data_IF_955862169320
#
_entry.id   IF_955862169320
#
_cell.length_a   1.000
_cell.length_b   1.000
_cell.length_c   1.000
_cell.angle_alpha   90.00
_cell.angle_beta   90.00
_cell.angle_gamma   90.00
#
_symmetry.space_group_name_H-M   'P 1'
#
loop_
_entity.id
_entity.type
_entity.pdbx_description
1 polymer ?
#
# COMPACT_ATOMS: atom_id res chain seq x y z
N UNK A 1 -22.69 -9.47 -5.52
CA UNK A 1 -21.52 -8.83 -5.25
C UNK A 1 -21.12 -9.06 -4.32
N UNK A 2 -19.51 -9.28 -4.39
CA UNK A 2 -18.82 -10.95 -4.46
C UNK A 2 -18.35 -10.72 -3.10
N UNK A 3 -17.90 -12.14 -2.25
CA UNK A 3 -17.37 -11.58 -0.76
C UNK A 3 -16.04 -11.39 -0.61
N UNK A 4 -15.10 -11.27 -1.48
CA UNK A 4 -13.93 -11.03 -1.52
C UNK A 4 -13.31 -9.19 -1.34
N UNK A 5 -14.58 -8.30 -1.08
CA UNK A 5 -14.51 -6.91 -0.91
C UNK A 5 -14.38 -6.78 0.75
N UNK A 6 -15.04 -7.85 1.67
CA UNK A 6 -15.24 -7.55 2.62
C UNK A 6 -13.67 -8.35 3.71
N UNK A 7 -12.92 -8.71 3.21
CA UNK A 7 -12.12 -9.55 3.93
C UNK A 7 -10.83 -8.32 3.68
N UNK A 8 -10.59 -7.52 3.26
CA UNK A 8 -9.62 -6.08 3.02
C UNK A 8 -10.53 -5.19 3.82
N UNK A 9 -11.62 -5.11 4.09
CA UNK A 9 -11.90 -3.89 5.18
C UNK A 9 -11.97 -4.66 6.50
N UNK A 10 -12.04 -6.16 6.84
CA UNK A 10 -11.75 -6.06 7.80
C UNK A 10 -10.05 -6.65 8.47
N UNK A 11 -9.24 -6.99 7.60
CA UNK A 11 -7.74 -6.84 8.23
C UNK A 11 -7.37 -5.41 8.37
N UNK A 12 -7.71 -4.17 7.77
CA UNK A 12 -7.79 -3.03 8.51
C UNK A 12 -8.97 -2.36 9.22
N UNK A 13 -9.49 -3.05 9.24
CA UNK A 13 -10.33 -3.01 10.68
C UNK A 13 -9.61 -2.95 12.18
N UNK A 14 -8.75 -4.10 12.26
CA UNK A 14 -7.97 -4.83 13.46
C UNK A 14 -6.58 -3.98 13.43
N UNK A 15 -5.97 -3.59 12.58
CA UNK A 15 -4.58 -2.40 12.58
C UNK A 15 -3.86 -3.77 12.56
N UNK A 16 -3.55 -5.04 12.24
CA UNK A 16 -2.85 -6.04 11.49
C UNK A 16 -2.33 -5.35 9.88
N UNK A 17 -3.15 -4.50 9.16
CA UNK A 17 -2.97 -4.61 7.82
C UNK A 17 -1.37 -3.84 7.90
N UNK A 18 -0.39 -3.87 6.63
CA UNK A 18 0.53 -3.77 6.42
C UNK A 18 0.54 -2.91 5.19
N UNK A 19 1.03 -1.90 5.03
CA UNK A 19 1.04 -1.15 4.04
C UNK A 19 2.54 -0.57 3.62
N UNK A 20 2.75 -0.60 2.69
CA UNK A 20 3.97 0.37 2.40
C UNK A 20 3.71 1.47 2.13
N UNK A 21 4.78 2.54 2.40
CA UNK A 21 4.63 3.86 2.49
C UNK A 21 6.05 4.39 1.01
N UNK A 22 5.54 4.22 0.17
CA UNK A 22 6.42 4.58 -0.95
C UNK A 22 6.98 6.17 -1.25
N UNK A 23 7.59 6.84 -0.89
CA UNK A 23 8.47 7.98 -0.73
C UNK A 23 8.90 8.38 -2.17
N UNK A 24 8.84 9.24 -3.09
CA UNK A 24 9.59 9.51 -4.19
C UNK A 24 10.22 11.05 -4.21
N UNK A 25 11.11 11.59 -4.88
CA UNK A 25 11.53 12.55 -4.77
C UNK A 25 11.47 13.50 -5.95
N UNK A 26 11.01 13.03 -7.30
CA UNK A 26 10.73 13.75 -7.80
C UNK A 26 9.81 12.81 -8.65
N UNK A 27 8.11 13.33 -8.57
CA UNK A 27 8.03 14.30 -7.89
C UNK A 27 7.66 14.05 -6.12
N UNK A 28 7.94 15.45 -5.15
CA UNK A 28 8.05 14.58 -3.79
C UNK A 28 6.75 14.22 -4.02
N UNK A 29 6.09 13.25 -3.68
CA UNK A 29 5.09 12.06 -3.51
C UNK A 29 5.08 11.37 -2.46
N UNK A 30 3.96 10.88 -1.91
CA UNK A 30 3.98 9.64 -0.64
C UNK A 30 2.75 9.00 -1.00
N UNK A 31 3.41 8.11 -1.98
CA UNK A 31 2.28 6.74 -2.42
C UNK A 31 2.05 5.73 -0.93
N UNK A 32 0.73 5.28 -0.80
CA UNK A 32 0.18 4.30 -0.02
C UNK A 32 0.00 2.91 -0.46
N UNK A 33 0.51 2.30 -0.77
CA UNK A 33 0.42 0.69 -1.33
C UNK A 33 -0.22 -0.38 -0.16
N UNK A 34 -1.41 -0.94 -0.56
CA UNK A 34 -2.14 -1.31 0.86
C UNK A 34 -3.48 -1.43 0.67
N UNK A 35 -4.38 -2.09 1.59
CA UNK A 35 -4.33 -2.91 2.72
C UNK A 35 -3.79 -4.27 2.30
N UNK A 36 -2.28 -4.79 3.35
CA UNK A 36 -1.88 -6.37 3.04
C UNK A 36 -2.31 -7.37 4.73
N UNK A 37 -2.68 -8.11 4.47
CA UNK A 37 -3.06 -9.36 5.37
C UNK A 37 -1.12 -9.47 6.25
N UNK A 38 -0.15 -9.85 5.41
CA UNK A 38 1.14 -9.87 5.74
C UNK A 38 2.32 -8.96 5.07
N UNK A 39 3.14 -8.84 5.72
CA UNK A 39 4.55 -7.79 5.07
C UNK A 39 4.93 -9.19 3.98
N UNK A 40 4.86 -10.13 3.76
CA UNK A 40 5.41 -11.05 3.26
C UNK A 40 4.92 -10.52 1.51
N UNK A 41 3.17 -10.87 1.73
CA UNK A 41 2.66 -10.54 0.49
C UNK A 41 2.60 -9.18 -0.11
N UNK A 42 2.86 -7.46 0.94
CA UNK A 42 3.18 -6.74 0.52
C UNK A 42 3.77 -6.93 -0.21
N UNK A 43 5.89 -7.32 0.83
CA UNK A 43 6.60 -7.15 -0.16
C UNK A 43 6.65 -8.08 -1.81
N UNK A 44 6.63 -8.84 -1.64
CA UNK A 44 6.49 -9.59 -2.94
C UNK A 44 5.51 -8.67 -4.05
N UNK A 45 4.61 -7.75 -3.72
CA UNK A 45 3.65 -6.98 -4.49
C UNK A 45 4.20 -5.87 -4.75
N UNK A 46 4.88 -4.94 -4.02
CA UNK A 46 5.95 -3.92 -3.96
C UNK A 46 6.79 -3.93 -4.97
N UNK A 47 7.12 -4.40 -5.52
CA UNK A 47 8.71 -4.50 -6.76
C UNK A 47 7.72 -4.32 -7.53
N UNK A 48 6.55 -4.91 -8.27
CA UNK A 48 5.79 -4.80 -9.21
C UNK A 48 5.13 -3.18 -9.42
N UNK A 49 4.58 -2.94 -7.92
CA UNK A 49 4.10 -1.52 -8.24
C UNK A 49 5.14 0.01 -8.44
N UNK A 50 6.68 -0.78 -7.46
CA UNK A 50 7.91 -0.08 -8.06
C UNK A 50 8.27 0.30 -9.47
N UNK A 51 8.48 -1.14 -10.06
CA UNK A 51 8.66 -1.62 -11.48
C UNK A 51 7.86 -0.17 -12.57
N UNK A 52 6.28 -0.18 -12.00
CA UNK A 52 5.24 0.65 -12.76
C UNK A 52 5.81 2.27 -12.63
N UNK A 53 5.97 2.65 -11.34
CA UNK A 53 6.32 4.11 -10.91
C UNK A 53 7.62 4.16 -11.93
N UNK A 54 8.74 3.17 -11.37
CA UNK A 54 10.06 3.43 -12.16
C UNK A 54 9.94 4.07 -14.10
N UNK A 55 8.74 2.62 -14.61
CA UNK A 55 8.62 3.09 -15.93
C UNK A 55 7.87 3.96 -16.14
N UNK A 56 7.10 4.55 -15.63
CA UNK A 56 6.66 6.31 -15.57
C UNK A 56 7.72 7.46 -15.16
N UNK A 57 8.46 6.84 -15.38
CA UNK A 57 9.81 8.04 -15.05
C UNK A 57 10.48 8.23 -13.65
N UNK A 58 9.65 7.72 -12.85
CA UNK A 58 9.50 8.13 -11.16
C UNK A 58 10.93 8.03 -10.66
N UNK A 59 12.05 8.79 -10.17
CA UNK A 59 13.45 8.88 -10.08
C UNK A 59 13.21 8.48 -8.59
N UNK A 60 14.86 7.88 -7.88
CA UNK A 60 14.64 8.18 -5.86
C UNK A 60 13.59 8.07 -5.77
N UNK A 61 12.99 6.27 -5.10
CA UNK A 61 11.90 5.69 -4.73
C UNK A 61 12.31 5.33 -3.67
N UNK A 62 11.76 5.89 -2.19
CA UNK A 62 12.12 4.90 -0.83
C UNK A 62 11.03 4.50 -0.49
N UNK A 63 10.85 3.17 0.18
CA UNK A 63 9.84 2.22 0.52
C UNK A 63 9.75 1.66 1.85
N UNK A 64 8.88 2.32 2.31
CA UNK A 64 9.18 1.85 4.02
C UNK A 64 7.98 1.02 4.25
N UNK A 65 8.34 -0.16 5.02
CA UNK A 65 6.86 -1.22 5.81
C UNK A 65 6.49 -1.20 6.91
N UNK A 66 5.25 -0.55 6.69
CA UNK A 66 4.64 0.03 8.33
C UNK A 66 3.49 -0.52 8.86
N UNK A 67 3.20 -1.05 10.02
CA UNK A 67 1.83 -1.89 10.44
C UNK A 67 1.06 -0.21 10.72
N UNK A 68 0.16 -0.35 10.27
CA UNK A 68 -0.96 1.03 10.18
C UNK A 68 -2.45 0.72 10.01
N UNK A 69 -3.35 1.17 11.35
CA UNK A 69 -4.21 1.16 11.18
C UNK A 69 -5.13 2.27 10.51
N UNK A 70 -5.27 2.28 8.93
CA UNK A 70 -5.57 3.45 8.29
C UNK A 70 -7.00 2.76 8.01
N UNK A 71 -8.03 3.31 8.97
CA UNK A 71 -9.29 3.93 8.15
C UNK A 71 -9.69 4.24 7.26
N UNK A 72 -9.86 3.98 5.89
CA UNK A 72 -10.42 5.26 4.83
C UNK A 72 -11.70 5.80 5.71
N UNK A 73 -11.87 7.07 5.21
CA UNK A 73 -13.14 7.77 5.30
C UNK A 73 -14.06 7.00 4.37
N UNK A 74 -14.75 6.25 4.79
CA UNK A 74 -16.20 5.72 3.67
C UNK A 74 -16.72 7.19 3.07
N UNK A 75 -16.03 7.40 1.90
CA UNK A 75 -17.00 8.50 1.29
C UNK A 75 -18.36 7.57 1.01
N UNK A 76 -18.76 8.27 2.23
CA UNK A 76 -20.51 7.93 2.04
C UNK A 76 -21.31 8.45 0.99
#
# INVERSE_FOLDING_TARGET
MGPFRAIRVLGNSFGFAWWAKIETQNPNTTYWFGPFLTQRSLRNNVPIFLDDLTSEGIESITHDFVRCRRIEPLTL
#
